data_IF_922381373869
#
_entry.id   IF_922381373869
#
_cell.length_a   1.000
_cell.length_b   1.000
_cell.length_c   1.000
_cell.angle_alpha   90.00
_cell.angle_beta   90.00
_cell.angle_gamma   90.00
#
_symmetry.space_group_name_H-M   'P 1'
#
loop_
_entity.id
_entity.type
_entity.pdbx_description
1 polymer ?
#
# COMPACT_ATOMS: atom_id res chain seq x y z
N UNK A 1 -92.74 14.27 36.04
CA UNK A 1 -91.24 13.91 36.54
C UNK A 1 -90.28 12.98 35.43
N UNK A 2 -90.32 14.24 34.42
CA UNK A 2 -88.75 14.17 34.33
C UNK A 2 -88.25 12.23 34.03
N UNK A 3 -87.96 12.25 32.53
CA UNK A 3 -87.18 13.13 31.32
C UNK A 3 -85.76 12.22 31.56
N UNK A 4 -85.29 11.76 30.31
CA UNK A 4 -83.93 12.03 29.42
C UNK A 4 -82.87 11.30 30.21
N UNK A 5 -82.01 10.31 29.50
CA UNK A 5 -81.06 10.22 27.79
C UNK A 5 -80.42 9.10 28.01
N UNK A 6 -80.49 8.56 26.77
CA UNK A 6 -79.44 7.60 26.58
C UNK A 6 -78.14 7.73 26.20
N UNK A 7 -76.99 7.06 26.63
CA UNK A 7 -75.55 7.42 26.49
C UNK A 7 -75.03 6.16 26.01
N UNK A 8 -74.84 6.56 24.62
CA UNK A 8 -74.20 5.76 23.65
C UNK A 8 -72.62 6.09 24.02
N UNK A 9 -71.33 5.26 24.76
CA UNK A 9 -69.99 5.66 24.70
C UNK A 9 -69.69 5.47 23.67
N UNK A 10 -69.14 6.75 22.63
CA UNK A 10 -68.39 7.06 22.03
C UNK A 10 -66.94 6.36 22.26
N UNK A 11 -65.94 5.18 22.01
CA UNK A 11 -65.36 4.92 22.13
C UNK A 11 -64.53 6.10 20.89
N UNK A 12 -63.64 7.22 21.85
CA UNK A 12 -62.82 8.17 20.87
C UNK A 12 -61.43 7.44 21.30
N UNK A 13 -60.96 6.53 20.00
CA UNK A 13 -59.74 6.61 19.68
C UNK A 13 -58.82 7.57 19.81
N UNK A 14 -58.27 8.45 20.36
CA UNK A 14 -57.28 9.65 20.33
C UNK A 14 -56.20 8.90 19.78
N UNK A 15 -55.21 9.28 18.65
CA UNK A 15 -54.57 9.07 18.32
C UNK A 15 -53.81 10.03 18.90
N UNK A 16 -52.40 9.82 19.38
CA UNK A 16 -51.28 10.35 19.98
C UNK A 16 -50.27 11.18 19.13
N UNK A 17 -50.27 12.31 18.84
CA UNK A 17 -49.64 12.64 17.94
C UNK A 17 -48.12 12.22 18.00
N UNK A 18 -47.52 11.64 16.93
CA UNK A 18 -46.24 10.98 16.48
C UNK A 18 -45.56 12.34 16.56
N UNK A 19 -44.64 12.53 17.72
CA UNK A 19 -43.77 14.04 17.82
C UNK A 19 -43.00 14.02 16.24
N UNK A 20 -42.97 15.20 15.89
CA UNK A 20 -42.36 15.21 14.56
C UNK A 20 -40.86 15.31 14.89
N UNK A 21 -40.80 15.96 16.01
CA UNK A 21 -39.37 15.73 16.71
C UNK A 21 -38.81 14.37 16.95
N UNK A 22 -39.61 13.69 17.21
CA UNK A 22 -38.93 11.69 17.65
C UNK A 22 -38.84 11.38 16.22
N UNK A 23 -39.28 11.65 15.07
CA UNK A 23 -39.21 10.97 13.51
C UNK A 23 -37.24 12.15 13.31
N UNK A 24 -37.59 13.18 13.50
CA UNK A 24 -36.15 14.25 13.17
C UNK A 24 -35.27 13.68 13.97
N UNK A 25 -34.98 13.29 15.58
CA UNK A 25 -34.01 12.79 16.12
C UNK A 25 -33.45 11.33 16.06
N UNK A 26 -34.23 10.16 15.05
CA UNK A 26 -33.73 9.51 14.48
C UNK A 26 -33.41 8.95 13.29
N UNK A 27 -33.76 10.23 12.79
CA UNK A 27 -32.94 10.41 11.14
C UNK A 27 -31.80 11.13 11.21
N UNK A 28 -31.35 11.78 12.45
CA UNK A 28 -30.19 12.08 12.46
C UNK A 28 -28.74 11.35 13.44
N UNK A 29 -29.61 10.63 13.79
CA UNK A 29 -29.00 8.83 14.45
C UNK A 29 -28.55 8.34 13.38
N UNK A 30 -29.08 7.82 12.16
CA UNK A 30 -29.21 7.16 11.63
C UNK A 30 -28.04 7.70 10.60
N UNK A 31 -28.08 8.76 10.34
CA UNK A 31 -26.59 10.01 9.62
C UNK A 31 -25.32 10.07 10.22
N UNK A 32 -25.44 9.85 11.96
CA UNK A 32 -24.45 9.83 12.73
C UNK A 32 -23.59 8.43 12.64
N UNK A 33 -24.19 7.32 12.47
CA UNK A 33 -23.99 5.83 12.19
C UNK A 33 -23.57 5.95 10.62
N UNK A 34 -24.05 6.20 9.90
CA UNK A 34 -23.62 6.56 8.33
C UNK A 34 -22.46 7.37 8.24
N UNK A 35 -22.20 8.41 9.13
CA UNK A 35 -20.88 9.13 9.19
C UNK A 35 -19.20 8.36 10.00
N UNK A 36 -19.90 7.44 10.87
CA UNK A 36 -18.68 6.95 11.93
C UNK A 36 -18.53 5.63 11.24
N UNK A 37 -19.13 4.80 9.99
CA UNK A 37 -19.10 3.42 9.11
C UNK A 37 -17.66 3.82 8.35
N UNK A 38 -17.55 5.04 7.70
CA UNK A 38 -16.55 5.40 6.78
C UNK A 38 -15.26 5.84 7.24
N UNK A 39 -14.93 5.75 8.62
CA UNK A 39 -13.44 5.76 9.04
C UNK A 39 -12.47 4.69 8.94
N UNK A 40 -12.91 3.44 8.55
CA UNK A 40 -11.98 2.54 9.33
C UNK A 40 -11.37 1.22 7.52
N UNK A 41 -11.24 2.10 7.23
CA UNK A 41 -10.45 1.97 5.89
C UNK A 41 -8.69 2.33 5.60
N UNK A 42 -8.26 2.21 6.89
CA UNK A 42 -6.08 2.16 7.45
C UNK A 42 -6.11 1.11 6.38
N UNK A 43 -5.65 1.48 4.96
CA UNK A 43 -4.39 0.76 4.59
C UNK A 43 -3.30 1.19 5.00
N UNK A 44 -2.61 0.16 5.75
CA UNK A 44 -1.22 0.98 6.55
C UNK A 44 -0.19 0.84 5.16
N UNK A 45 0.04 0.13 4.08
CA UNK A 45 1.19 0.03 2.77
C UNK A 45 0.39 1.03 2.29
N UNK A 46 1.51 2.09 1.27
CA UNK A 46 1.06 3.12 0.08
C UNK A 46 0.56 1.70 -1.10
N UNK A 47 -0.03 3.08 -1.44
CA UNK A 47 -0.81 2.44 -3.00
C UNK A 47 0.54 2.32 -4.08
N UNK A 48 0.38 1.83 -5.16
CA UNK A 48 1.73 1.51 -5.82
C UNK A 48 1.96 2.46 -6.72
N UNK A 49 0.57 2.84 -6.68
CA UNK A 49 0.00 5.14 -7.97
C UNK A 49 0.04 5.99 -6.93
N UNK A 50 0.34 5.77 -5.67
CA UNK A 50 0.34 6.84 -4.35
C UNK A 50 1.97 7.82 -4.67
N UNK A 51 1.54 8.98 -5.40
CA UNK A 51 2.66 9.92 -5.98
C UNK A 51 4.05 9.98 -4.59
N UNK A 52 3.86 10.25 -3.20
CA UNK A 52 4.67 10.74 -2.53
C UNK A 52 5.30 9.41 -1.88
N UNK A 53 4.80 8.16 -2.08
CA UNK A 53 5.25 6.75 -2.26
C UNK A 53 6.74 6.81 -3.80
N UNK A 54 5.85 6.79 -4.44
CA UNK A 54 6.83 6.80 -6.49
C UNK A 54 7.82 8.10 -5.82
N UNK A 55 7.94 8.84 -5.37
CA UNK A 55 8.63 10.29 -5.45
C UNK A 55 9.67 9.45 -4.38
N UNK A 56 9.40 9.54 -3.06
CA UNK A 56 10.11 9.17 -2.07
C UNK A 56 11.10 7.47 -2.39
N UNK A 57 10.43 6.58 -3.09
CA UNK A 57 11.12 5.58 -3.69
C UNK A 57 12.21 5.56 -4.80
N UNK A 58 11.57 6.40 -5.80
CA UNK A 58 12.52 6.97 -6.95
C UNK A 58 13.77 7.64 -6.48
N UNK A 59 13.36 9.29 -5.74
CA UNK A 59 14.82 9.92 -5.04
C UNK A 59 15.62 9.08 -4.92
N UNK A 60 15.26 8.34 -3.33
CA UNK A 60 16.23 7.27 -2.85
C UNK A 60 17.12 6.51 -3.01
N UNK A 61 16.69 5.82 -4.41
CA UNK A 61 17.05 4.79 -5.42
C UNK A 61 18.45 5.29 -6.03
N UNK A 62 18.05 7.02 -6.61
CA UNK A 62 18.89 7.69 -7.40
C UNK A 62 20.16 8.56 -6.35
N UNK A 63 19.82 8.66 -5.47
CA UNK A 63 20.47 9.34 -4.71
C UNK A 63 21.52 8.63 -3.58
N UNK A 64 21.29 7.43 -3.35
CA UNK A 64 21.94 6.22 -3.21
C UNK A 64 22.65 5.56 -4.14
N UNK A 65 22.10 5.65 -5.34
CA UNK A 65 23.34 5.36 -6.69
C UNK A 65 24.08 6.01 -7.01
N UNK A 66 23.89 7.44 -7.16
CA UNK A 66 24.58 8.40 -7.36
C UNK A 66 26.14 8.78 -6.27
N UNK A 67 25.54 8.20 -5.11
CA UNK A 67 26.93 7.56 -3.61
C UNK A 67 27.62 6.52 -3.49
N UNK A 68 27.51 5.97 -4.62
CA UNK A 68 28.21 4.47 -3.96
C UNK A 68 29.82 4.70 -4.62
N UNK A 69 30.64 4.00 -3.77
CA UNK A 69 32.30 4.26 -3.83
C UNK A 69 32.60 2.38 -4.03
N UNK A 70 33.28 2.37 -4.95
CA UNK A 70 33.78 3.11 -5.72
C UNK A 70 33.00 4.00 -6.79
N UNK A 71 33.32 5.34 -7.21
CA UNK A 71 31.99 6.14 -8.07
C UNK A 71 31.70 5.02 -9.34
N UNK A 72 30.36 4.82 -9.70
CA UNK A 72 29.97 4.47 -10.57
C UNK A 72 30.49 5.04 -11.93
N UNK A 73 30.90 5.17 -12.72
CA UNK A 73 31.39 5.86 -14.37
C UNK A 73 30.00 5.92 -14.66
N UNK A 74 28.84 4.80 -15.33
CA UNK A 74 27.63 4.83 -16.25
C UNK A 74 26.59 4.53 -15.77
N UNK A 75 26.50 4.93 -14.48
CA UNK A 75 25.34 4.76 -13.49
C UNK A 75 23.62 5.13 -14.29
N UNK A 76 22.85 4.86 -14.91
CA UNK A 76 21.60 4.62 -15.11
C UNK A 76 20.83 5.72 -13.99
N UNK A 77 20.15 6.62 -14.61
CA UNK A 77 19.06 7.28 -13.65
C UNK A 77 18.05 6.84 -13.58
N UNK A 78 17.73 6.17 -12.36
CA UNK A 78 16.20 4.95 -12.59
C UNK A 78 14.86 5.99 -12.56
N UNK A 79 13.72 5.36 -12.85
CA UNK A 79 12.39 6.24 -12.73
C UNK A 79 11.09 5.03 -12.60
N UNK A 80 10.26 5.98 -12.26
CA UNK A 80 9.22 4.43 -11.84
C UNK A 80 8.26 3.85 -12.94
N UNK A 81 8.85 2.76 -13.31
CA UNK A 81 6.89 1.70 -14.31
C UNK A 81 5.89 1.22 -13.54
N UNK A 82 5.39 1.36 -14.20
CA UNK A 82 3.67 1.37 -13.15
C UNK A 82 3.57 -0.20 -13.53
N UNK A 83 4.02 -0.63 -14.92
CA UNK A 83 3.53 -2.56 -15.00
C UNK A 83 4.64 -3.28 -13.91
N UNK A 84 5.81 -2.44 -13.64
CA UNK A 84 6.91 -3.45 -12.40
C UNK A 84 6.16 -3.16 -11.58
N UNK A 85 5.69 -2.34 -10.79
CA UNK A 85 4.95 -2.09 -9.55
C UNK A 85 3.19 -2.81 -9.23
N UNK A 86 3.23 -2.79 -10.54
CA UNK A 86 1.84 -3.92 -10.07
C UNK A 86 2.01 -5.24 -10.09
N UNK A 87 3.24 -5.54 -11.18
CA UNK A 87 3.83 -7.19 -10.90
C UNK A 87 3.97 -7.60 -9.42
N UNK A 88 5.09 -6.70 -8.86
CA UNK A 88 5.48 -6.04 -7.34
C UNK A 88 4.23 -6.43 -6.48
N UNK A 89 2.77 -5.65 -6.46
CA UNK A 89 1.68 -6.12 -5.84
C UNK A 89 1.06 -6.91 -5.94
N UNK A 90 1.37 -7.74 -6.95
CA UNK A 90 0.19 -8.85 -7.74
C UNK A 90 1.25 -9.99 -6.45
N UNK A 91 2.58 -9.99 -6.51
CA UNK A 91 3.91 -11.42 -6.11
C UNK A 91 3.52 -11.39 -4.55
N UNK A 92 3.46 -9.47 -3.96
CA UNK A 92 4.10 -9.59 -2.84
C UNK A 92 2.34 -10.19 -1.65
N UNK A 93 1.29 -9.10 -2.48
CA UNK A 93 -0.13 -10.33 -2.26
C UNK A 93 -0.03 -11.81 -1.65
N UNK A 94 0.76 -12.25 -2.17
CA UNK A 94 1.48 -13.85 -1.68
C UNK A 94 1.33 -14.13 0.05
N UNK A 95 2.35 -13.54 0.42
CA UNK A 95 2.98 -12.87 1.62
C UNK A 95 3.78 -14.32 1.92
N UNK A 96 4.61 -14.68 0.45
CA UNK A 96 5.75 -15.75 0.38
C UNK A 96 6.94 -14.87 0.48
N UNK A 97 7.87 -15.17 1.02
CA UNK A 97 9.27 -14.77 0.92
C UNK A 97 10.19 -15.75 0.04
N UNK A 98 9.70 -15.74 -1.15
CA UNK A 98 10.09 -16.38 -2.26
C UNK A 98 10.39 -15.73 -3.30
N UNK A 99 11.28 -15.51 -4.48
CA UNK A 99 11.13 -15.12 -5.55
C UNK A 99 10.24 -14.92 -6.40
N UNK A 100 9.72 -14.38 -7.21
CA UNK A 100 8.90 -14.09 -8.40
C UNK A 100 9.40 -14.91 -9.36
N UNK A 101 9.10 -16.68 -9.73
CA UNK A 101 9.17 -17.23 -10.72
C UNK A 101 8.45 -16.92 -11.74
N UNK A 102 8.39 -16.08 -12.17
CA UNK A 102 7.79 -15.56 -13.35
C UNK A 102 9.03 -14.50 -14.13
N UNK A 103 10.15 -13.74 -13.44
CA UNK A 103 10.74 -12.71 -14.01
C UNK A 103 11.42 -12.78 -15.07
N UNK A 104 11.70 -14.20 -15.33
CA UNK A 104 13.00 -14.65 -16.39
C UNK A 104 12.04 -14.87 -17.82
N UNK A 105 9.76 -15.23 -17.44
CA UNK A 105 9.17 -15.24 -18.41
C UNK A 105 9.06 -14.33 -19.07
N UNK A 106 9.51 -14.51 -20.04
CA UNK A 106 8.89 -13.34 -21.95
C UNK A 106 7.51 -12.88 -21.83
N UNK A 107 7.42 -11.92 -21.41
CA UNK A 107 5.98 -11.33 -21.24
C UNK A 107 5.03 -11.86 -20.04
N UNK A 108 5.96 -12.43 -18.89
CA UNK A 108 5.03 -12.91 -17.95
C UNK A 108 5.49 -11.71 -16.80
N UNK A 109 6.49 -11.50 -16.35
CA UNK A 109 6.55 -10.42 -15.16
C UNK A 109 6.25 -9.01 -15.62
N UNK A 110 6.35 -8.66 -16.98
CA UNK A 110 6.23 -6.88 -17.56
C UNK A 110 6.54 -7.23 -19.14
N UNK A 111 5.15 -6.71 -20.07
CA UNK A 111 4.60 -6.50 -21.55
C UNK A 111 6.16 -6.41 -22.09
N UNK A 112 7.09 -5.25 -21.76
CA UNK A 112 8.44 -5.09 -22.76
C UNK A 112 9.67 -5.37 -22.10
N UNK A 113 9.91 -5.61 -21.15
CA UNK A 113 11.05 -5.96 -20.50
C UNK A 113 11.37 -8.09 -20.04
N UNK A 114 12.26 -8.39 -20.29
CA UNK A 114 12.55 -9.78 -20.14
C UNK A 114 13.74 -10.11 -19.12
N UNK A 115 14.02 -11.12 -17.85
CA UNK A 115 14.84 -10.78 -17.03
C UNK A 115 14.92 -9.80 -16.17
N UNK A 116 13.70 -9.48 -15.76
CA UNK A 116 13.70 -8.63 -14.15
C UNK A 116 14.18 -9.27 -13.29
N UNK A 117 14.86 -8.59 -12.68
CA UNK A 117 15.40 -8.56 -11.51
C UNK A 117 14.16 -8.38 -10.05
N UNK A 118 14.58 -8.53 -8.45
CA UNK A 118 13.46 -8.24 -7.91
C UNK A 118 14.11 -8.48 -6.25
N UNK A 119 14.22 -7.25 -5.59
CA UNK A 119 14.60 -7.16 -4.38
C UNK A 119 13.01 -7.37 -3.45
N UNK A 120 13.67 -8.19 -1.86
CA UNK A 120 12.47 -7.84 -1.33
C UNK A 120 13.18 -8.07 -0.45
N UNK A 121 12.23 -7.35 1.08
CA UNK A 121 12.20 -6.78 2.49
C UNK A 121 10.67 -7.64 3.23
N UNK A 122 11.33 -8.21 3.84
CA UNK A 122 10.08 -8.13 4.92
C UNK A 122 10.58 -7.90 6.25
N UNK A 123 9.55 -7.42 7.27
CA UNK A 123 9.50 -7.02 8.74
C UNK A 123 8.37 -6.92 8.65
N UNK A 124 7.64 -5.79 10.08
CA UNK A 124 6.27 -5.50 10.83
C UNK A 124 5.64 -4.82 9.25
N UNK A 125 4.39 -4.84 9.47
CA UNK A 125 3.71 -4.22 8.52
C UNK A 125 3.79 -2.84 8.42
N UNK A 126 3.73 -2.22 10.56
CA UNK A 126 3.51 -0.62 10.61
C UNK A 126 5.33 -0.25 11.22
N UNK A 127 6.51 -1.04 10.75
CA UNK A 127 7.57 -0.82 10.39
C UNK A 127 7.76 0.05 8.77
N UNK A 128 7.47 -0.61 8.24
CA UNK A 128 7.61 -0.54 6.41
C UNK A 128 7.54 1.01 6.41
N UNK A 129 8.72 1.74 5.54
CA UNK A 129 8.65 2.61 5.12
C UNK A 129 9.24 2.68 3.40
N UNK A 130 9.35 3.27 2.25
CA UNK A 130 10.55 2.81 1.39
C UNK A 130 11.99 3.30 1.55
N UNK A 131 12.03 4.09 2.61
CA UNK A 131 13.32 4.39 2.72
C UNK A 131 13.59 3.48 3.80
N UNK A 132 13.02 2.53 4.77
CA UNK A 132 13.97 1.35 5.48
C UNK A 132 13.83 0.30 4.29
N UNK A 133 13.11 0.00 3.66
CA UNK A 133 13.67 -1.09 2.75
C UNK A 133 14.49 -0.78 1.56
N UNK A 134 15.06 -0.05 1.63
CA UNK A 134 15.49 0.75 0.69
C UNK A 134 17.20 0.99 1.21
N UNK A 135 17.36 1.52 2.16
CA UNK A 135 18.10 1.76 3.09
C UNK A 135 19.29 0.19 3.20
N UNK A 136 17.89 -0.76 3.99
CA UNK A 136 18.49 -2.11 4.32
C UNK A 136 18.97 -3.07 2.60
N UNK A 137 18.86 -3.12 1.98
CA UNK A 137 19.26 -3.34 1.07
C UNK A 137 20.76 -2.39 0.44
N UNK A 138 20.64 -1.22 0.63
CA UNK A 138 21.67 -0.64 0.52
C UNK A 138 23.04 -0.99 1.81
N UNK A 139 22.47 -1.19 2.66
CA UNK A 139 23.83 -1.61 4.03
C UNK A 139 24.44 -2.62 3.23
N UNK A 140 23.66 -3.73 3.04
CA UNK A 140 24.11 -4.75 2.70
C UNK A 140 26.21 -4.73 1.46
N UNK A 141 25.78 -3.10 1.53
CA UNK A 141 27.31 -2.91 0.65
C UNK A 141 28.91 -2.92 1.47
N UNK A 142 28.38 -3.33 3.03
CA UNK A 142 29.32 -3.42 4.11
C UNK A 142 29.92 -5.26 4.02
N UNK A 143 28.83 -5.37 3.19
CA UNK A 143 29.26 -7.29 2.86
C UNK A 143 29.84 -7.68 1.32
N UNK A 144 29.84 -6.30 0.63
CA UNK A 144 30.54 -6.72 -0.84
C UNK A 144 31.66 -6.44 -0.64
N UNK A 145 32.89 -7.03 -1.25
CA UNK A 145 34.59 -6.55 -1.78
C UNK A 145 34.26 -5.87 -3.36
N UNK A 146 34.68 -4.68 -3.60
CA UNK A 146 34.41 -4.19 -4.77
C UNK A 146 35.90 -4.70 -5.59
N UNK A 147 36.65 -5.53 -4.49
CA UNK A 147 38.64 -5.66 -5.56
C UNK A 147 38.28 -6.71 -6.11
N UNK A 148 37.58 -7.76 -5.59
CA UNK A 148 37.53 -9.06 -6.38
C UNK A 148 35.82 -9.34 -6.85
N UNK A 149 34.64 -8.73 -6.12
CA UNK A 149 33.60 -8.47 -6.63
C UNK A 149 32.81 -9.91 -5.63
N UNK A 150 33.56 -10.16 -4.40
CA UNK A 150 32.74 -11.24 -3.33
C UNK A 150 32.26 -10.85 -2.57
N UNK A 151 31.06 -11.55 -1.89
CA UNK A 151 30.11 -10.82 -0.66
C UNK A 151 30.59 -11.86 0.43
N UNK A 152 30.76 -11.69 1.97
CA UNK A 152 30.92 -12.36 3.19
C UNK A 152 29.64 -12.95 3.44
N UNK A 153 28.54 -12.10 3.33
CA UNK A 153 27.10 -12.70 3.32
C UNK A 153 26.45 -12.28 1.92
N UNK A 154 25.11 -12.85 2.20
CA UNK A 154 23.86 -12.23 0.71
C UNK A 154 24.16 -10.71 0.81
N UNK A 155 24.51 -10.49 -0.64
CA UNK A 155 24.37 -9.17 -1.09
C UNK A 155 23.74 -8.49 -2.66
N UNK A 156 22.88 -9.39 -2.61
CA UNK A 156 21.74 -9.61 -3.92
C UNK A 156 21.41 -8.47 -3.67
N UNK A 157 20.53 -7.87 -3.04
CA UNK A 157 19.64 -6.65 -3.11
C UNK A 157 20.24 -5.46 -3.38
N UNK A 158 22.04 -5.23 -3.17
CA UNK A 158 22.62 -4.09 -2.83
C UNK A 158 23.47 -4.41 -4.95
N UNK A 159 23.96 -5.25 -5.02
CA UNK A 159 24.22 -5.60 -6.41
C UNK A 159 23.05 -5.53 -7.48
N UNK A 160 22.00 -5.55 -6.87
CA UNK A 160 20.93 -5.49 -8.32
C UNK A 160 20.57 -4.18 -8.32
N UNK A 161 20.64 -3.35 -7.16
CA UNK A 161 20.29 -1.79 -7.19
C UNK A 161 21.13 -0.85 -7.83
N UNK A 162 22.31 -1.49 -8.00
CA UNK A 162 23.68 -0.69 -8.65
C UNK A 162 23.68 -1.43 -10.24
N UNK A 163 22.73 -2.13 -10.30
CA UNK A 163 23.33 -2.63 -11.85
C UNK A 163 22.67 -1.95 -12.96
N UNK A 164 23.39 -1.70 -14.34
CA UNK A 164 23.92 -1.09 -15.05
C UNK A 164 23.87 -1.83 -16.02
N UNK A 165 22.40 -2.31 -16.87
CA UNK A 165 21.92 -3.21 -17.15
C UNK A 165 23.40 -3.83 -18.58
N UNK A 166 24.07 -4.81 -18.06
CA UNK A 166 25.13 -5.50 -18.60
C UNK A 166 26.60 -5.57 -17.85
N UNK A 167 26.54 -6.04 -16.25
CA UNK A 167 27.49 -6.49 -16.12
C UNK A 167 26.36 -7.78 -14.22
N UNK A 168 25.99 -8.67 -15.26
CA UNK A 168 26.12 -9.72 -15.47
C UNK A 168 25.27 -10.38 -16.62
#
# INVERSE_FOLDING_TARGET
MEAQRSFAGEWSAQSLPVAVGAVLKLRLCELWLLLLGSGLNASFLPHEEDVDFINEYVNLHNELRGNVIPRGSNLRFMTWDVALSRTARAWGKKCVFEHNIYLQGVRMAHPKFYGIGENMWVGLENEFTASIAIRSWYAEKEMYNFTNGSCSKNCSNYIQRNADEKTL
#
